data_IF_602373682931
#
_entry.id   IF_602373682931
#
_cell.length_a   1.000
_cell.length_b   1.000
_cell.length_c   1.000
_cell.angle_alpha   90.00
_cell.angle_beta   90.00
_cell.angle_gamma   90.00
#
_symmetry.space_group_name_H-M   'P 1'
#
loop_
_entity.id
_entity.type
_entity.pdbx_description
1 polymer ?
#
# COMPACT_ATOMS: atom_id res chain seq x y z
N UNK A 1 -15.10 -17.88 -0.66
CA UNK A 1 -13.84 -18.88 -0.04
C UNK A 1 -13.82 -18.08 1.70
N UNK A 2 -13.32 -19.09 1.98
CA UNK A 2 -13.21 -18.41 3.82
C UNK A 2 -11.97 -17.88 4.15
N UNK A 3 -12.49 -16.25 4.58
CA UNK A 3 -11.39 -15.96 4.90
C UNK A 3 -11.44 -15.61 6.53
N UNK A 4 -10.37 -15.83 7.18
CA UNK A 4 -10.69 -15.57 8.70
C UNK A 4 -9.79 -13.83 8.52
N UNK A 5 -10.89 -12.97 9.76
CA UNK A 5 -10.12 -11.60 9.67
C UNK A 5 -10.12 -11.57 11.47
N UNK A 6 -8.57 -11.58 11.83
CA UNK A 6 -7.93 -11.40 13.24
C UNK A 6 -8.12 -10.05 13.59
N UNK A 7 -8.83 -9.50 14.58
CA UNK A 7 -8.97 -8.45 14.79
C UNK A 7 -7.50 -7.39 15.42
N UNK A 8 -7.88 -6.41 14.84
CA UNK A 8 -6.01 -5.33 15.38
C UNK A 8 -5.72 -5.44 17.15
N UNK A 9 -5.01 -5.66 17.44
CA UNK A 9 -4.25 -5.75 18.74
C UNK A 9 -4.80 -4.05 19.18
N UNK A 10 -4.97 -4.06 20.49
CA UNK A 10 -5.19 -2.96 20.66
C UNK A 10 -3.95 -1.56 20.95
N UNK A 11 -2.88 -2.69 21.17
CA UNK A 11 -1.69 -1.93 21.32
C UNK A 11 -1.04 -1.57 20.00
N UNK A 12 -1.45 -2.00 19.12
CA UNK A 12 -0.71 -1.80 17.32
C UNK A 12 -1.08 -0.29 17.16
N UNK A 13 0.18 0.21 16.66
CA UNK A 13 -0.38 1.48 16.27
C UNK A 13 -1.38 1.50 14.70
N UNK A 14 -2.59 2.53 14.63
CA UNK A 14 -3.10 2.23 13.86
C UNK A 14 -1.99 2.83 12.35
N UNK A 15 -2.00 2.14 10.82
CA UNK A 15 -1.19 3.20 9.96
C UNK A 15 -1.32 4.68 9.79
N UNK A 16 -0.33 5.34 9.53
CA UNK A 16 -0.82 6.73 9.11
C UNK A 16 -1.53 6.86 7.87
N UNK A 17 -1.20 5.83 6.71
CA UNK A 17 -1.91 5.93 5.65
C UNK A 17 -2.64 4.74 5.23
N UNK A 18 -3.38 4.28 4.64
CA UNK A 18 -3.93 3.24 4.07
C UNK A 18 -4.99 3.27 2.90
N UNK A 19 -4.49 2.25 1.74
CA UNK A 19 -5.31 2.60 0.88
C UNK A 19 -5.40 1.13 0.22
N UNK A 20 -6.53 1.17 -0.54
CA UNK A 20 -6.41 -0.10 -1.26
C UNK A 20 -6.28 0.21 -2.96
N UNK A 21 -5.45 -0.31 -3.87
CA UNK A 21 -6.12 0.45 -5.45
C UNK A 21 -6.38 -1.29 -5.89
N UNK A 22 -7.28 -1.40 -6.52
CA UNK A 22 -7.89 -1.79 -7.07
C UNK A 22 -6.98 -2.12 -8.58
N UNK A 23 -6.73 -3.83 -9.12
CA UNK A 23 -6.13 -3.55 -10.36
C UNK A 23 -4.63 -4.26 -10.15
N UNK A 24 -3.83 -4.93 -11.43
CA UNK A 24 -2.83 -5.22 -11.77
C UNK A 24 -1.66 -4.83 -11.73
N UNK A 25 -1.29 -5.00 -10.78
CA UNK A 25 0.72 -4.05 -10.75
C UNK A 25 1.06 -3.89 -11.68
N UNK A 26 2.08 -2.97 -12.73
CA UNK A 26 2.81 -3.18 -13.60
C UNK A 26 4.10 -3.04 -12.60
N UNK A 27 5.18 -3.91 -13.16
CA UNK A 27 6.73 -3.71 -13.08
C UNK A 27 7.01 -2.33 -13.60
N UNK A 28 8.30 -1.92 -13.06
CA UNK A 28 9.06 -0.56 -13.40
C UNK A 28 9.54 -0.93 -14.65
N UNK A 29 9.89 -2.12 -14.76
CA UNK A 29 10.99 -3.33 -15.73
C UNK A 29 10.30 -3.40 -17.57
N UNK A 30 8.66 -3.04 -17.02
CA UNK A 30 7.55 -3.44 -18.46
C UNK A 30 8.47 -2.94 -19.31
N UNK A 31 8.31 -3.12 -20.80
CA UNK A 31 8.42 -2.93 -22.20
C UNK A 31 7.06 -1.39 -22.19
N UNK A 32 6.08 -2.06 -21.71
CA UNK A 32 4.59 -1.33 -22.04
C UNK A 32 4.84 0.11 -21.00
N UNK A 33 5.39 1.27 -21.50
CA UNK A 33 5.51 2.00 -20.68
C UNK A 33 4.54 2.94 -20.78
N UNK A 34 3.31 3.16 -21.39
CA UNK A 34 1.66 3.44 -20.91
C UNK A 34 0.85 2.90 -19.78
N UNK A 35 1.29 1.20 -19.74
CA UNK A 35 0.81 0.41 -18.98
C UNK A 35 1.41 0.94 -17.61
N UNK A 36 2.38 0.89 -17.31
CA UNK A 36 3.34 1.89 -16.33
C UNK A 36 2.78 3.18 -15.94
N UNK A 37 2.91 3.89 -16.54
CA UNK A 37 2.42 5.06 -16.15
C UNK A 37 0.66 5.14 -16.47
N UNK A 38 -0.07 4.30 -16.90
CA UNK A 38 -1.85 4.43 -16.30
C UNK A 38 -1.25 3.84 -14.70
N UNK A 39 -1.21 2.61 -14.36
CA UNK A 39 -0.69 1.63 -12.77
C UNK A 39 -0.30 2.97 -12.35
N UNK A 40 0.45 3.91 -12.23
CA UNK A 40 0.95 4.96 -11.84
C UNK A 40 0.20 6.02 -11.10
N UNK A 41 -0.72 6.50 -12.51
CA UNK A 41 -1.71 7.51 -12.17
C UNK A 41 -3.10 7.23 -11.06
N UNK A 42 -3.17 5.63 -11.13
CA UNK A 42 -4.62 4.49 -10.83
C UNK A 42 -3.81 4.74 -8.94
N UNK A 43 -3.03 4.51 -8.75
CA UNK A 43 -1.80 4.64 -7.36
C UNK A 43 -2.01 6.25 -6.79
N UNK A 44 -1.79 6.95 -7.49
CA UNK A 44 -1.56 8.37 -7.22
C UNK A 44 -2.75 9.15 -6.99
N UNK A 45 -3.95 8.55 -8.13
CA UNK A 45 -4.87 9.20 -7.64
C UNK A 45 -5.60 8.23 -6.46
N UNK A 46 -5.99 6.99 -6.25
CA UNK A 46 -6.84 6.48 -5.18
C UNK A 46 -5.79 6.66 -3.83
N UNK A 47 -4.62 7.53 -3.87
CA UNK A 47 -3.86 8.03 -2.80
C UNK A 47 -4.42 9.13 -2.24
N UNK A 48 -4.15 10.06 -3.17
CA UNK A 48 -4.65 11.28 -3.24
C UNK A 48 -6.07 11.71 -3.11
N UNK A 49 -7.14 10.77 -2.85
CA UNK A 49 -8.38 11.14 -2.40
C UNK A 49 -8.55 10.41 -1.18
N UNK A 50 -7.15 9.26 -0.39
CA UNK A 50 -7.47 9.07 0.65
C UNK A 50 -6.65 10.32 1.75
N UNK A 51 -5.94 10.52 1.17
CA UNK A 51 -4.53 11.29 1.93
C UNK A 51 -4.95 12.81 1.87
N UNK A 52 -5.65 13.64 0.98
CA UNK A 52 -6.12 14.92 0.89
C UNK A 52 -5.24 16.28 1.51
N UNK A 53 -3.90 16.69 0.97
CA UNK A 53 -3.37 17.91 1.10
C UNK A 53 -2.68 17.44 2.67
N UNK A 54 -1.94 16.56 2.67
CA UNK A 54 -1.05 15.82 3.86
C UNK A 54 0.11 15.78 3.03
N UNK A 55 1.12 15.89 3.60
CA UNK A 55 2.71 15.85 3.13
C UNK A 55 2.93 14.23 2.87
N UNK A 56 4.08 14.42 2.15
CA UNK A 56 4.41 12.82 1.73
C UNK A 56 5.39 12.34 2.47
N UNK A 57 5.60 10.55 2.31
CA UNK A 57 6.35 9.97 3.35
C UNK A 57 7.18 8.79 2.44
N UNK A 58 8.28 8.27 2.27
CA UNK A 58 9.44 7.41 1.77
C UNK A 58 9.38 6.53 1.49
N UNK A 59 9.99 5.60 0.55
CA UNK A 59 10.68 5.05 -0.40
C UNK A 59 10.99 3.24 -0.15
N UNK A 60 10.46 2.66 -1.45
CA UNK A 60 11.12 0.79 -1.77
C UNK A 60 10.47 0.17 -2.73
N UNK A 61 11.17 -0.95 -3.41
CA UNK A 61 11.64 -1.48 -4.59
C UNK A 61 10.64 -2.00 -5.88
N UNK A 62 10.81 -2.35 -6.69
CA UNK A 62 10.56 -3.16 -7.87
C UNK A 62 9.13 -3.08 -8.84
N UNK A 63 8.22 -3.71 -8.09
CA UNK A 63 6.38 -3.51 -7.65
C UNK A 63 6.19 -2.90 -6.72
N UNK A 64 7.24 -2.61 -5.66
CA UNK A 64 6.62 -1.62 -5.09
C UNK A 64 7.11 0.09 -5.08
N UNK A 65 8.39 0.03 -6.44
CA UNK A 65 8.66 1.07 -6.67
C UNK A 65 7.64 1.90 -7.83
N UNK A 66 7.50 1.62 -8.63
CA UNK A 66 6.25 2.12 -9.23
C UNK A 66 5.19 2.92 -8.18
N UNK A 67 4.62 2.24 -7.37
CA UNK A 67 3.73 2.62 -6.21
C UNK A 67 4.27 3.65 -5.70
N UNK A 68 5.44 3.69 -5.20
CA UNK A 68 6.03 4.66 -4.29
C UNK A 68 6.44 5.92 -5.15
N UNK A 69 6.78 5.56 -6.57
CA UNK A 69 6.86 7.12 -7.42
C UNK A 69 5.64 7.63 -7.47
N UNK A 70 4.29 6.75 -7.09
CA UNK A 70 3.03 7.50 -7.18
C UNK A 70 2.53 8.38 -6.26
N UNK A 71 3.48 7.54 -5.15
CA UNK A 71 3.16 8.51 -3.55
C UNK A 71 3.66 9.37 -2.94
N UNK A 72 4.86 10.04 -3.98
CA UNK A 72 5.91 10.69 -4.00
C UNK A 72 5.04 12.12 -4.35
N UNK A 73 5.10 13.30 -3.56
CA UNK A 73 4.53 14.18 -3.83
C UNK A 73 2.99 14.41 -3.22
N UNK A 74 2.88 12.94 -2.88
CA UNK A 74 1.62 12.97 -2.32
C UNK A 74 1.51 12.68 -1.00
N UNK A 75 2.34 11.08 -0.44
CA UNK A 75 2.32 11.03 0.97
C UNK A 75 3.17 11.35 1.18
N UNK A 76 4.59 11.82 0.89
CA UNK A 76 5.63 11.88 0.60
C UNK A 76 6.67 12.92 0.03
N UNK A 77 7.52 13.35 0.46
CA UNK A 77 8.38 14.75 -0.71
C UNK A 77 9.30 13.93 -1.63
N UNK A 78 9.93 12.75 -0.58
CA UNK A 78 11.62 12.15 -1.56
C UNK A 78 11.32 10.66 -1.10
N UNK A 79 11.18 9.93 -2.11
CA UNK A 79 11.38 8.48 -1.94
C UNK A 79 12.80 7.93 -0.49
N UNK A 80 13.49 8.97 -0.18
CA UNK A 80 14.61 8.93 0.83
C UNK A 80 14.42 8.72 2.21
N UNK A 81 12.58 9.28 2.44
CA UNK A 81 12.83 9.48 3.47
C UNK A 81 11.55 7.99 4.14
N UNK A 82 11.37 6.89 3.07
CA UNK A 82 11.26 5.46 3.96
C UNK A 82 12.77 4.69 4.07
N UNK A 83 12.25 3.96 5.52
CA UNK A 83 13.70 3.49 6.37
C UNK A 83 13.36 1.90 5.79
N UNK A 84 11.67 1.21 5.76
CA UNK A 84 11.75 -0.05 5.71
C UNK A 84 10.34 -0.21 4.92
N UNK A 85 10.78 -1.35 4.21
CA UNK A 85 9.78 -1.78 3.24
C UNK A 85 9.15 -3.01 3.58
N UNK A 86 7.83 -3.39 3.50
CA UNK A 86 7.37 -4.96 3.85
C UNK A 86 7.00 -4.65 2.14
N UNK A 87 7.01 -5.83 1.31
CA UNK A 87 5.63 -6.56 0.09
C UNK A 87 4.98 -7.67 -0.07
N UNK A 88 4.17 -8.52 0.29
CA UNK A 88 3.88 -9.90 -0.14
C UNK A 88 2.90 -9.34 -0.74
N UNK A 89 3.20 -10.64 -1.69
CA UNK A 89 1.77 -11.04 -2.66
C UNK A 89 1.30 -12.41 -2.45
N UNK A 90 -0.29 -12.21 -2.78
CA UNK A 90 -1.35 -13.37 -2.59
C UNK A 90 -2.16 -13.77 -3.39
N UNK A 91 -2.28 -14.94 -3.53
CA UNK A 91 -3.23 -14.76 -4.64
C UNK A 91 -4.72 -14.51 -4.17
N UNK A 92 -5.73 -14.09 -4.73
CA UNK A 92 -7.09 -13.76 -4.09
C UNK A 92 -7.86 -14.50 -3.94
N UNK A 93 -8.07 -16.15 -4.71
CA UNK A 93 -8.37 -17.10 -4.71
C UNK A 93 -8.16 -18.19 -3.73
N UNK A 94 -7.02 -17.82 -2.78
CA UNK A 94 -6.84 -18.78 -2.04
C UNK A 94 -7.25 -18.34 -0.38
N UNK A 95 -6.93 -19.14 0.19
CA UNK A 95 -7.57 -19.13 1.40
C UNK A 95 -6.44 -18.68 2.91
N UNK A 96 -6.43 -17.44 3.44
CA UNK A 96 -5.29 -17.28 4.04
C UNK A 96 -6.08 -16.60 5.62
N UNK A 97 -5.16 -16.47 6.93
CA UNK A 97 -5.48 -15.15 7.74
C UNK A 97 -5.59 -14.08 7.68
N UNK A 98 -6.22 -13.29 7.58
CA UNK A 98 -5.69 -11.99 7.54
C UNK A 98 -5.98 -11.11 9.00
N UNK A 99 -4.51 -10.70 9.08
CA UNK A 99 -4.26 -9.64 10.81
C UNK A 99 -4.38 -8.63 10.33
N UNK A 100 -5.34 -7.37 11.45
CA UNK A 100 -5.46 -6.58 11.56
C UNK A 100 -6.94 -5.70 10.10
N UNK A 101 -7.53 -6.17 10.20
CA UNK A 101 -8.32 -6.04 9.13
C UNK A 101 -9.17 -4.83 9.18
N UNK A 102 -9.16 -3.71 8.34
CA UNK A 102 -9.12 -2.31 8.37
C UNK A 102 -10.98 -2.47 7.84
N UNK A 103 -11.29 -1.45 7.81
CA UNK A 103 -12.69 -1.28 7.09
C UNK A 103 -12.23 -1.19 5.57
N UNK A 104 -11.25 -0.61 5.52
CA UNK A 104 -10.86 -0.66 3.85
C UNK A 104 -10.29 -1.75 3.57
N UNK A 105 -9.44 -2.57 3.99
CA UNK A 105 -9.21 -3.69 3.74
C UNK A 105 -10.36 -4.66 3.43
N UNK A 106 -11.15 -4.34 4.39
CA UNK A 106 -12.84 -5.54 4.38
C UNK A 106 -13.68 -5.34 2.93
N UNK A 107 -13.44 -4.21 2.90
CA UNK A 107 -13.90 -3.32 1.62
C UNK A 107 -13.60 -4.08 0.49
N UNK A 108 -12.14 -3.68 0.12
CA UNK A 108 -11.30 -4.51 -0.60
C UNK A 108 -11.65 -5.39 -1.16
N UNK A 109 -11.52 -6.63 -0.01
CA UNK A 109 -11.93 -7.89 -0.33
C UNK A 109 -13.37 -8.44 -0.60
N UNK A 110 -14.35 -7.38 0.01
CA UNK A 110 -15.48 -8.25 -0.31
C UNK A 110 -15.77 -7.51 -2.15
N UNK A 111 -15.22 -6.86 -2.44
CA UNK A 111 -15.39 -6.05 -4.18
C UNK A 111 -15.22 -7.47 -4.89
N UNK A 112 -14.14 -8.74 -4.73
CA UNK A 112 -14.06 -9.31 -4.99
C UNK A 112 -12.85 -9.32 -6.09
N UNK A 113 -12.39 -8.20 -6.30
CA UNK A 113 -11.52 -7.66 -7.66
C UNK A 113 -9.77 -7.77 -7.21
N UNK A 114 -8.83 -7.98 -8.03
CA UNK A 114 -7.39 -8.14 -7.63
C UNK A 114 -7.59 -6.46 -7.16
N UNK A 115 -6.45 -6.29 -5.68
CA UNK A 115 -6.50 -5.00 -5.63
C UNK A 115 -5.18 -5.05 -4.93
N UNK A 116 -4.53 -3.74 -4.75
CA UNK A 116 -2.88 -3.75 -3.46
C UNK A 116 -3.55 -2.77 -2.38
N UNK A 117 -2.97 -3.59 -1.31
CA UNK A 117 -2.84 -2.86 -0.24
C UNK A 117 -1.75 -2.29 0.66
N UNK A 118 -2.30 -0.81 0.31
CA UNK A 118 -0.81 -0.50 1.06
C UNK A 118 -0.86 0.48 2.28
N UNK A 119 -0.29 0.51 3.28
CA UNK A 119 0.10 0.87 4.57
C UNK A 119 1.55 1.61 5.21
N UNK A 120 0.67 3.28 5.43
CA UNK A 120 2.13 3.77 5.15
C UNK A 120 2.53 4.38 6.87
N UNK A 121 4.02 4.06 7.50
CA UNK A 121 3.66 4.36 8.88
C UNK A 121 4.99 5.32 9.59
N UNK A 122 4.75 6.45 10.14
CA UNK A 122 5.45 7.06 10.18
C UNK A 122 6.99 6.33 11.26
N UNK A 123 8.13 6.43 10.72
CA UNK A 123 9.24 5.90 11.91
C UNK A 123 9.32 6.36 13.03
N UNK A 124 9.13 5.55 14.63
CA UNK A 124 9.21 6.18 15.52
C UNK A 124 11.03 7.33 15.50
N UNK A 125 11.06 8.13 16.56
CA UNK A 125 12.09 9.04 16.34
C UNK A 125 13.16 8.05 16.76
N UNK A 126 12.89 7.37 17.90
CA UNK A 126 13.95 6.25 18.46
C UNK A 126 13.74 5.00 17.68
N UNK A 127 14.45 4.73 16.78
CA UNK A 127 14.52 2.94 16.38
C UNK A 127 15.04 2.04 17.20
N UNK A 128 14.23 1.16 17.67
CA UNK A 128 14.81 -0.35 18.38
C UNK A 128 15.12 -0.69 17.09
N UNK A 129 16.64 -1.15 17.39
CA UNK A 129 17.35 -2.30 16.63
C UNK A 129 17.55 -3.29 17.27
N UNK A 130 16.76 -4.55 16.22
CA UNK A 130 16.63 -5.64 17.06
C UNK A 130 16.11 -6.72 16.44
#
# INVERSE_FOLDING_TARGET
MARRAIPQRPNEPAPDFEVCVHGRPVSAQTARRQALQAWKQRVRAACEEVWAERPPIGDVDNLIKPIQDALQGVIYWNDRQVSDTIGNRRRIDASYVVRYMSMRLAAAFSDGRQFVHIRVYRSPRRQALG
#
